data_IF_681920931635
#
_entry.id   IF_681920931635
#
_cell.length_a   1.000
_cell.length_b   1.000
_cell.length_c   1.000
_cell.angle_alpha   90.00
_cell.angle_beta   90.00
_cell.angle_gamma   90.00
#
_symmetry.space_group_name_H-M   'P 1'
#
loop_
_entity.id
_entity.type
_entity.pdbx_description
1 polymer ?
#
# COMPACT_ATOMS: atom_id res chain seq x y z
N UNK A 1 11.67 -6.94 -7.45
CA UNK A 1 10.88 -5.39 -6.64
C UNK A 1 10.29 -5.05 -7.77
N UNK A 2 9.03 -4.57 -7.33
CA UNK A 2 8.14 -3.89 -8.00
C UNK A 2 7.95 -2.74 -7.84
N UNK A 3 8.04 -1.23 -8.36
CA UNK A 3 7.70 0.27 -7.86
C UNK A 3 6.63 0.75 -8.39
N UNK A 4 6.00 1.33 -7.69
CA UNK A 4 4.81 1.87 -7.66
C UNK A 4 5.08 2.79 -8.64
N UNK A 5 5.45 4.33 -8.91
CA UNK A 5 6.11 4.69 -9.89
C UNK A 5 7.31 4.21 -10.61
N UNK A 6 7.87 3.51 -11.39
CA UNK A 6 8.68 2.99 -12.01
C UNK A 6 9.10 3.98 -12.88
N UNK A 7 8.62 5.05 -13.47
CA UNK A 7 8.91 6.70 -14.53
C UNK A 7 9.85 7.59 -13.07
N UNK A 8 9.40 7.47 -11.78
CA UNK A 8 10.39 8.12 -10.90
C UNK A 8 11.65 8.15 -11.15
N UNK A 9 12.30 6.33 -11.45
CA UNK A 9 13.67 6.19 -11.74
C UNK A 9 14.12 6.57 -12.97
N UNK A 10 13.62 7.69 -13.81
CA UNK A 10 14.28 8.21 -14.71
C UNK A 10 14.76 9.62 -14.02
N UNK A 11 14.75 10.01 -12.78
CA UNK A 11 15.01 10.81 -12.18
C UNK A 11 16.52 10.33 -11.83
N UNK A 12 16.79 9.35 -12.21
CA UNK A 12 18.35 8.98 -11.76
C UNK A 12 19.81 9.64 -11.99
N UNK A 13 19.90 9.91 -13.34
CA UNK A 13 20.52 11.18 -13.97
C UNK A 13 20.69 12.24 -12.91
N UNK A 14 20.00 12.53 -12.18
CA UNK A 14 19.65 13.78 -11.29
C UNK A 14 20.66 13.61 -10.25
N UNK A 15 21.44 12.36 -9.98
CA UNK A 15 22.53 11.95 -8.96
C UNK A 15 23.72 12.47 -9.44
N UNK A 16 23.92 12.63 -10.76
CA UNK A 16 25.23 13.40 -11.46
C UNK A 16 24.80 14.78 -11.53
N UNK A 17 23.91 15.48 -10.55
CA UNK A 17 24.11 16.86 -10.61
C UNK A 17 25.00 17.42 -9.82
N UNK A 18 25.02 16.58 -8.45
CA UNK A 18 25.76 17.26 -7.28
C UNK A 18 27.08 16.82 -7.88
N UNK A 19 27.45 15.77 -8.43
CA UNK A 19 28.71 15.26 -8.80
C UNK A 19 29.07 15.90 -9.99
N UNK A 20 28.39 16.85 -10.82
CA UNK A 20 29.00 18.16 -11.47
C UNK A 20 29.53 19.30 -10.99
N UNK A 21 28.26 19.99 -9.94
CA UNK A 21 28.52 20.91 -9.38
C UNK A 21 29.94 21.06 -8.75
N UNK A 22 30.01 20.08 -7.81
CA UNK A 22 31.51 19.83 -7.43
C UNK A 22 32.38 19.52 -8.14
N UNK A 23 32.82 19.14 -9.60
CA UNK A 23 33.93 18.78 -10.40
C UNK A 23 33.78 20.55 -10.64
N UNK A 24 32.91 21.32 -11.38
CA UNK A 24 32.84 22.41 -11.84
C UNK A 24 33.45 23.56 -10.66
N UNK A 25 32.88 23.50 -9.34
CA UNK A 25 33.17 23.88 -8.24
C UNK A 25 34.80 23.89 -7.99
N UNK A 26 35.58 22.64 -8.52
CA UNK A 26 36.82 22.21 -7.97
C UNK A 26 38.23 22.93 -9.34
N UNK A 27 37.66 22.61 -10.75
CA UNK A 27 37.85 23.60 -11.70
C UNK A 27 37.91 25.43 -11.90
N UNK A 28 37.50 25.93 -10.58
CA UNK A 28 36.82 27.18 -10.71
C UNK A 28 37.96 28.05 -10.06
N UNK A 29 38.72 26.96 -9.14
CA UNK A 29 40.25 27.60 -8.17
C UNK A 29 41.52 27.23 -8.73
N UNK A 30 41.81 28.13 -9.94
CA UNK A 30 43.15 28.19 -10.74
C UNK A 30 43.86 29.23 -8.86
N UNK A 31 44.85 28.15 -8.72
CA UNK A 31 46.07 28.25 -7.91
C UNK A 31 46.83 29.62 -8.91
N UNK A 32 47.30 30.95 -7.71
CA UNK A 32 47.99 31.51 -8.42
C UNK A 32 49.03 31.41 -7.21
N UNK A 33 50.42 31.05 -7.88
CA UNK A 33 51.87 31.03 -7.27
C UNK A 33 52.01 31.98 -7.05
N UNK A 34 52.41 32.67 -5.30
CA UNK A 34 53.06 33.56 -4.99
C UNK A 34 53.78 32.85 -4.10
N UNK A 35 55.58 33.69 -4.13
CA UNK A 35 56.53 33.22 -4.05
C UNK A 35 56.77 32.71 -2.63
N UNK A 36 56.10 33.73 -1.22
CA UNK A 36 56.29 33.47 -0.35
C UNK A 36 55.44 32.72 0.98
N UNK A 37 54.43 32.00 -0.37
CA UNK A 37 54.00 30.65 0.11
C UNK A 37 54.91 29.06 0.12
N UNK A 38 56.05 28.83 0.09
CA UNK A 38 57.05 28.34 0.09
C UNK A 38 57.03 27.55 1.36
N UNK A 39 57.25 28.57 2.28
CA UNK A 39 56.99 28.07 3.70
C UNK A 39 56.09 27.74 4.30
N UNK A 40 55.04 28.20 4.23
CA UNK A 40 53.61 27.84 4.69
C UNK A 40 53.32 26.44 3.96
N UNK A 41 53.53 26.01 3.55
CA UNK A 41 53.37 25.06 2.57
C UNK A 41 54.11 23.47 3.02
N UNK A 42 54.97 23.33 3.56
CA UNK A 42 55.42 22.74 4.59
C UNK A 42 54.49 22.33 5.88
N UNK A 43 54.28 23.51 6.65
CA UNK A 43 53.50 23.27 8.11
C UNK A 43 52.41 22.73 7.80
N UNK A 44 51.64 22.63 6.78
CA UNK A 44 50.32 22.31 6.13
C UNK A 44 50.04 21.28 5.12
N UNK A 45 50.65 20.36 5.40
CA UNK A 45 50.66 19.18 5.26
C UNK A 45 49.27 17.80 5.38
N UNK A 46 49.67 18.20 6.44
CA UNK A 46 48.37 17.40 7.28
C UNK A 46 46.95 18.15 7.37
N UNK A 47 46.84 19.46 7.26
CA UNK A 47 45.52 19.68 7.22
C UNK A 47 44.75 19.72 5.74
N UNK A 48 45.78 19.60 4.90
CA UNK A 48 45.24 19.25 3.43
C UNK A 48 44.47 17.87 3.33
N UNK A 49 45.03 16.94 3.82
CA UNK A 49 44.66 15.46 4.11
C UNK A 49 42.79 15.68 4.36
N UNK A 50 42.61 16.10 5.61
CA UNK A 50 41.39 16.60 6.22
C UNK A 50 40.43 17.06 5.55
N UNK A 51 40.83 18.15 5.03
CA UNK A 51 39.88 19.27 3.89
C UNK A 51 39.88 18.60 2.29
N UNK A 52 40.60 17.45 2.12
CA UNK A 52 39.74 16.59 1.22
C UNK A 52 38.96 15.54 1.70
N UNK A 53 39.31 14.84 2.78
CA UNK A 53 38.06 14.28 3.29
C UNK A 53 36.84 14.58 3.47
N UNK A 54 36.79 16.11 4.09
CA UNK A 54 35.79 16.62 4.21
C UNK A 54 34.91 16.87 3.11
N UNK A 55 35.65 16.97 1.95
CA UNK A 55 35.27 17.68 1.01
C UNK A 55 34.05 16.19 -0.04
N UNK A 56 35.33 15.02 -0.13
CA UNK A 56 34.60 13.73 -0.43
C UNK A 56 33.53 13.47 0.32
N UNK A 57 32.70 13.62 1.67
CA UNK A 57 32.54 13.01 2.50
C UNK A 57 30.89 13.99 2.23
N UNK A 58 31.34 15.64 2.41
CA UNK A 58 30.04 16.05 2.12
C UNK A 58 29.73 15.86 0.50
N UNK A 59 30.28 15.01 -0.50
CA UNK A 59 29.61 15.30 -1.84
C UNK A 59 28.94 13.84 -1.95
N UNK A 60 29.85 12.58 -1.06
CA UNK A 60 28.83 11.12 -0.85
C UNK A 60 27.07 11.94 -0.10
N UNK A 61 27.20 12.59 0.95
CA UNK A 61 26.31 12.68 1.96
C UNK A 61 25.14 13.75 0.74
N UNK A 62 25.51 14.18 -0.24
CA UNK A 62 24.84 15.24 -1.04
C UNK A 62 24.31 13.91 -2.37
N UNK A 63 25.14 13.20 -2.61
CA UNK A 63 24.39 12.27 -3.66
C UNK A 63 24.02 10.97 -3.24
N UNK A 64 23.97 10.64 -1.62
CA UNK A 64 23.10 9.66 -0.77
C UNK A 64 21.25 10.38 -0.50
N UNK A 65 21.53 11.96 -0.33
CA UNK A 65 20.25 12.56 0.27
C UNK A 65 19.45 12.69 -1.39
N UNK A 66 20.33 12.77 -2.58
CA UNK A 66 19.88 12.70 -3.58
C UNK A 66 19.01 10.51 -3.57
N UNK A 67 19.76 10.57 -3.95
CA UNK A 67 18.80 8.89 -4.13
C UNK A 67 17.78 8.52 -2.57
N UNK A 68 18.16 8.64 -1.69
CA UNK A 68 17.57 8.99 -0.65
C UNK A 68 16.04 9.23 -1.31
N UNK A 69 16.28 10.76 -1.78
CA UNK A 69 14.38 11.37 -2.23
C UNK A 69 14.15 10.40 -3.37
N UNK A 70 14.69 10.38 -4.26
CA UNK A 70 14.58 9.78 -5.26
C UNK A 70 14.33 7.79 -4.74
N UNK A 71 14.37 7.35 -4.34
CA UNK A 71 14.30 6.08 -3.17
C UNK A 71 13.19 6.52 -2.61
N UNK A 72 12.47 7.30 -1.66
CA UNK A 72 11.42 7.49 -1.34
C UNK A 72 10.41 8.26 -2.06
N UNK A 73 10.45 8.66 -2.91
CA UNK A 73 9.47 9.05 -4.29
C UNK A 73 9.05 7.95 -5.10
N UNK A 74 9.73 7.06 -5.29
CA UNK A 74 9.36 5.74 -6.16
C UNK A 74 8.50 4.78 -5.47
N UNK A 75 8.24 5.03 -4.03
CA UNK A 75 7.92 4.00 -3.32
C UNK A 75 7.70 2.86 -3.76
N UNK A 76 8.88 2.59 -3.21
CA UNK A 76 9.19 0.69 -3.38
C UNK A 76 8.00 -0.40 -2.90
N UNK A 77 7.20 -0.72 -3.54
CA UNK A 77 6.61 -2.18 -2.95
C UNK A 77 7.35 -2.91 -2.05
N UNK A 78 7.14 -2.91 -0.20
CA UNK A 78 8.55 -3.56 0.01
C UNK A 78 7.81 -5.15 0.71
N UNK A 79 7.63 -5.43 -1.30
CA UNK A 79 7.32 -7.27 -0.74
C UNK A 79 8.42 -7.57 -0.21
N UNK A 80 8.56 -8.74 0.52
CA UNK A 80 9.22 -9.61 1.36
C UNK A 80 10.24 -8.87 2.52
N UNK A 81 11.34 -9.12 2.67
CA UNK A 81 11.86 -9.03 3.94
C UNK A 81 12.16 -7.63 4.35
N UNK A 82 11.91 -6.88 3.33
CA UNK A 82 11.81 -5.05 4.11
C UNK A 82 10.23 -4.74 4.37
N UNK A 83 9.56 -5.55 3.71
CA UNK A 83 7.87 -5.40 4.24
C UNK A 83 7.90 -5.26 5.55
N UNK A 84 8.13 -6.37 6.44
CA UNK A 84 8.45 -6.92 7.80
C UNK A 84 9.06 -5.67 8.55
N UNK A 85 9.78 -4.58 7.52
CA UNK A 85 10.86 -4.27 8.81
C UNK A 85 10.04 -2.63 8.61
N UNK A 86 9.02 -2.43 8.04
CA UNK A 86 8.27 -0.90 7.63
C UNK A 86 6.72 -0.48 7.67
N UNK A 87 6.00 -1.73 7.79
CA UNK A 87 4.62 -1.47 7.77
C UNK A 87 3.77 -3.27 8.01
N UNK A 88 3.20 -3.60 8.94
CA UNK A 88 2.49 -4.62 9.03
C UNK A 88 1.25 -4.49 8.61
N UNK A 89 1.23 -2.98 8.44
CA UNK A 89 -0.39 -2.51 8.22
C UNK A 89 -0.04 -2.23 6.61
N UNK A 90 -1.59 -2.74 5.74
CA UNK A 90 -1.90 -2.32 4.55
C UNK A 90 -2.18 -0.86 4.60
N UNK A 91 -1.39 -0.23 3.21
CA UNK A 91 -2.44 0.76 2.96
C UNK A 91 -3.37 1.46 3.03
N UNK A 92 -4.55 0.05 2.26
CA UNK A 92 -5.65 0.16 2.10
C UNK A 92 -6.57 -0.73 2.58
N UNK A 93 -7.13 -1.16 3.31
CA UNK A 93 -8.27 -1.87 3.10
C UNK A 93 -10.00 -1.85 2.82
N UNK A 94 -10.25 -2.70 1.72
CA UNK A 94 -10.99 -2.53 1.05
C UNK A 94 -12.68 -3.62 1.79
N UNK A 95 -13.51 -3.43 1.99
CA UNK A 95 -14.84 -4.05 3.19
C UNK A 95 -15.52 -3.98 1.76
N UNK A 96 -15.66 -5.40 1.42
CA UNK A 96 -16.80 -6.11 0.73
C UNK A 96 -18.30 -7.08 2.13
N UNK A 97 -18.94 -5.97 1.87
CA UNK A 97 -20.04 -6.14 3.02
C UNK A 97 -21.15 -7.39 2.35
N UNK A 98 -21.63 -8.18 2.16
CA UNK A 98 -22.19 -9.31 1.57
C UNK A 98 -23.57 -8.93 2.49
N UNK A 99 -24.92 -8.42 1.55
CA UNK A 99 -26.56 -7.74 2.61
C UNK A 99 -27.49 -8.68 1.33
N UNK A 100 -26.91 -10.06 0.95
CA UNK A 100 -27.90 -10.94 0.58
C UNK A 100 -29.15 -11.07 1.87
N UNK A 101 -30.23 -11.75 1.44
CA UNK A 101 -31.16 -12.08 2.25
C UNK A 101 -30.74 -12.89 3.40
N UNK A 102 -29.76 -14.31 2.98
CA UNK A 102 -29.49 -15.26 3.95
C UNK A 102 -28.62 -14.47 4.85
N UNK A 103 -28.27 -13.36 4.72
CA UNK A 103 -27.66 -12.75 5.84
C UNK A 103 -28.23 -12.25 6.93
N UNK A 104 -30.06 -11.92 6.83
CA UNK A 104 -30.78 -11.98 8.16
C UNK A 104 -30.87 -13.33 8.46
N UNK A 105 -30.17 -14.72 8.24
CA UNK A 105 -30.68 -15.56 8.96
C UNK A 105 -29.78 -15.68 10.64
N UNK A 106 -30.89 -15.49 11.75
CA UNK A 106 -30.47 -15.50 13.13
C UNK A 106 -29.67 -17.14 13.54
N UNK A 107 -28.74 -16.91 14.77
CA UNK A 107 -28.18 -17.91 15.48
C UNK A 107 -28.08 -16.75 16.89
N UNK A 108 -28.70 -17.32 18.12
CA UNK A 108 -28.53 -17.05 18.88
C UNK A 108 -29.17 -15.24 19.35
N UNK A 109 -29.73 -15.08 18.54
CA UNK A 109 -30.21 -13.58 18.46
C UNK A 109 -29.73 -12.58 17.77
N UNK A 110 -28.75 -12.89 17.32
CA UNK A 110 -28.07 -11.91 16.48
C UNK A 110 -28.21 -12.26 14.47
N UNK A 111 -28.31 -11.70 13.85
CA UNK A 111 -28.32 -12.04 12.47
C UNK A 111 -26.84 -11.80 12.01
N UNK A 112 -26.14 -12.59 10.62
CA UNK A 112 -25.17 -12.85 10.30
C UNK A 112 -24.62 -11.84 9.84
N UNK A 113 -25.36 -10.71 9.43
CA UNK A 113 -24.86 -9.47 9.52
C UNK A 113 -24.44 -8.03 9.91
N UNK A 114 -25.68 -8.70 11.52
CA UNK A 114 -24.51 -7.65 12.48
C UNK A 114 -23.94 -8.46 13.07
N UNK A 115 -23.14 -9.55 13.31
CA UNK A 115 -22.36 -10.30 13.80
C UNK A 115 -21.28 -9.79 12.69
N UNK A 116 -20.99 -9.74 11.22
CA UNK A 116 -20.31 -9.22 10.18
C UNK A 116 -20.09 -8.29 10.75
N UNK A 117 -20.73 -7.14 10.96
CA UNK A 117 -20.28 -5.75 11.50
C UNK A 117 -19.77 -5.60 12.84
N UNK A 118 -19.82 -6.77 13.76
CA UNK A 118 -19.11 -6.35 14.56
C UNK A 118 -17.76 -7.07 14.58
N UNK A 119 -17.34 -8.04 13.76
CA UNK A 119 -16.44 -8.57 13.32
C UNK A 119 -15.47 -7.81 12.40
N UNK A 120 -16.28 -7.26 11.84
CA UNK A 120 -15.18 -5.83 10.66
C UNK A 120 -14.67 -4.59 11.58
N UNK A 121 -15.55 -3.78 12.31
CA UNK A 121 -15.44 -2.98 13.52
C UNK A 121 -14.64 -3.40 14.65
N UNK A 122 -14.15 -4.77 14.89
CA UNK A 122 -13.51 -5.40 15.90
C UNK A 122 -11.99 -5.43 15.23
N UNK A 123 -11.91 -5.88 14.09
CA UNK A 123 -11.18 -6.17 13.18
C UNK A 123 -10.33 -4.66 12.70
N UNK A 124 -11.16 -3.62 12.53
CA UNK A 124 -10.89 -2.46 12.13
C UNK A 124 -10.04 -1.58 13.44
N UNK A 125 -10.14 -1.86 14.35
CA UNK A 125 -9.52 -1.35 15.71
C UNK A 125 -8.25 -0.94 15.95
N UNK A 126 -7.90 -2.17 14.99
CA UNK A 126 -6.15 -2.23 14.79
C UNK A 126 -5.60 -1.68 13.48
N UNK A 127 -6.12 -1.34 12.39
CA UNK A 127 -5.80 -0.44 11.44
C UNK A 127 -6.46 1.37 11.25
N UNK A 128 -7.24 1.23 12.06
CA UNK A 128 -7.81 2.56 12.12
C UNK A 128 -6.85 3.78 12.09
N UNK A 129 -5.84 3.76 12.74
CA UNK A 129 -4.59 4.47 12.49
C UNK A 129 -3.57 4.08 11.44
N UNK A 130 -3.76 5.20 10.44
CA UNK A 130 -2.97 5.27 9.03
C UNK A 130 -3.22 4.15 8.00
N UNK A 131 -4.50 3.33 7.97
CA UNK A 131 -4.94 2.70 6.43
C UNK A 131 -6.08 3.55 5.80
N UNK A 132 -6.03 3.60 4.51
CA UNK A 132 -7.30 4.20 4.11
C UNK A 132 -8.38 3.32 4.20
N UNK A 133 -9.39 3.38 4.59
CA UNK A 133 -10.52 2.46 4.59
C UNK A 133 -11.46 2.88 3.69
N UNK A 134 -11.82 1.79 2.72
CA UNK A 134 -13.25 1.66 1.82
C UNK A 134 -14.28 0.51 1.09
N UNK A 135 -15.51 1.04 1.76
CA UNK A 135 -16.51 0.28 2.16
C UNK A 135 -17.34 -0.44 0.09
N UNK A 136 -17.51 -0.96 -0.03
CA UNK A 136 -18.18 -1.70 -1.24
C UNK A 136 -19.16 -2.28 -0.74
N UNK A 137 -20.35 -1.65 -0.89
CA UNK A 137 -21.61 -2.07 -0.61
C UNK A 137 -22.16 -3.25 -1.50
N UNK A 138 -22.93 -3.92 -1.35
CA UNK A 138 -23.97 -5.07 -2.21
C UNK A 138 -24.26 -4.20 -3.27
N UNK A 139 -25.19 -3.44 -3.24
CA UNK A 139 -25.65 -2.97 -4.29
C UNK A 139 -24.72 -1.71 -5.35
N UNK A 140 -23.46 -1.00 -4.68
CA UNK A 140 -22.94 -0.36 -5.10
C UNK A 140 -21.57 -1.12 -6.07
N UNK A 141 -21.77 0.11 -7.77
CA UNK A 141 -21.08 -0.40 -8.50
C UNK A 141 -19.32 0.43 -8.28
N UNK A 142 -19.03 1.03 -7.25
CA UNK A 142 -18.77 1.87 -6.69
C UNK A 142 -17.97 1.81 -5.56
N UNK A 143 -16.76 2.07 -5.51
CA UNK A 143 -16.07 2.03 -4.34
C UNK A 143 -15.54 3.24 -2.91
N UNK A 144 -16.72 3.24 -2.37
CA UNK A 144 -16.71 4.22 -1.20
C UNK A 144 -15.81 4.70 0.05
N UNK A 145 -15.19 5.82 0.40
CA UNK A 145 -13.95 5.48 0.40
C UNK A 145 -14.31 6.47 1.80
N UNK A 146 -14.08 5.87 3.54
CA UNK A 146 -14.74 6.11 4.44
C UNK A 146 -13.79 6.55 5.24
N UNK A 147 -13.92 7.94 5.60
CA UNK A 147 -12.60 8.40 6.46
C UNK A 147 -12.69 8.88 8.06
N UNK A 148 -13.82 7.93 8.33
CA UNK A 148 -13.94 7.72 10.13
C UNK A 148 -14.34 6.36 10.48
N UNK A 149 -13.90 5.87 11.86
CA UNK A 149 -14.50 4.10 12.02
C UNK A 149 -16.22 4.56 11.86
N UNK A 150 -16.58 5.87 12.63
CA UNK A 150 -18.06 6.31 12.67
C UNK A 150 -18.55 6.29 11.44
N UNK A 151 -18.47 7.31 10.39
CA UNK A 151 -18.78 7.17 9.38
C UNK A 151 -19.09 5.28 8.79
N UNK A 152 -18.22 4.76 8.92
CA UNK A 152 -17.99 3.18 8.72
C UNK A 152 -19.25 2.67 9.41
N UNK A 153 -19.31 2.55 10.46
CA UNK A 153 -20.64 2.04 11.39
C UNK A 153 -21.92 2.98 10.63
N UNK A 154 -22.29 3.80 10.29
CA UNK A 154 -22.85 4.35 9.98
C UNK A 154 -23.25 4.03 8.36
N UNK A 155 -22.18 3.92 7.32
CA UNK A 155 -22.47 3.01 6.41
C UNK A 155 -22.96 1.76 6.08
N UNK A 156 -22.41 0.92 7.28
CA UNK A 156 -22.85 -0.03 6.96
C UNK A 156 -24.28 -0.76 8.11
N UNK A 157 -24.91 1.05 8.54
CA UNK A 157 -25.93 0.58 9.40
C UNK A 157 -27.25 -0.01 8.95
N UNK A 158 -27.40 -0.10 7.13
CA UNK A 158 -28.45 -0.38 6.70
C UNK A 158 -28.67 -2.31 6.47
N UNK A 159 -29.96 -2.47 6.26
CA UNK A 159 -30.42 -4.12 6.35
C UNK A 159 -30.10 -4.79 5.13
N UNK A 160 -30.62 -5.78 5.53
CA UNK A 160 -30.02 -6.50 3.99
C UNK A 160 -30.94 -6.28 2.79
N UNK A 161 -30.69 -6.96 1.72
CA UNK A 161 -31.55 -6.14 0.41
C UNK A 161 -31.86 -7.26 0.18
N UNK A 162 -32.86 -7.19 -0.95
CA UNK A 162 -33.68 -8.03 -1.55
C UNK A 162 -33.33 -8.93 -2.75
N UNK A 163 -31.80 -8.52 -3.00
CA UNK A 163 -31.20 -9.12 -4.14
C UNK A 163 -29.66 -10.23 -3.96
N UNK A 164 -29.47 -10.63 -4.48
CA UNK A 164 -28.49 -11.93 -4.63
C UNK A 164 -27.28 -10.96 -4.58
N UNK A 165 -26.07 -11.46 -3.70
CA UNK A 165 -24.64 -10.72 -4.43
C UNK A 165 -24.24 -11.50 -4.79
N UNK A 166 -23.38 -10.44 -5.87
CA UNK A 166 -22.30 -11.11 -7.00
C UNK A 166 -21.05 -10.66 -6.60
N UNK A 167 -20.26 -11.49 -5.73
CA UNK A 167 -18.91 -11.52 -5.06
C UNK A 167 -17.68 -10.97 -5.90
N UNK A 168 -17.98 -12.50 -7.24
CA UNK A 168 -16.99 -12.26 -8.36
C UNK A 168 -17.35 -10.58 -8.91
N UNK A 169 -18.15 -10.07 -9.25
CA UNK A 169 -18.39 -9.11 -9.98
C UNK A 169 -18.09 -7.89 -9.29
N UNK A 170 -17.80 -7.84 -7.66
CA UNK A 170 -17.36 -6.92 -6.77
C UNK A 170 -16.10 -7.10 -6.57
N UNK A 171 -15.60 -8.33 -6.38
CA UNK A 171 -13.93 -8.37 -6.55
C UNK A 171 -13.77 -8.26 -7.90
N UNK A 172 -13.96 -7.97 -8.86
CA UNK A 172 -13.56 -7.54 -10.17
C UNK A 172 -13.43 -5.98 -10.06
N UNK A 173 -14.73 -5.37 -9.19
CA UNK A 173 -14.82 -3.77 -9.58
C UNK A 173 -13.50 -3.52 -8.62
N UNK A 174 -13.15 -4.10 -7.41
CA UNK A 174 -12.12 -3.94 -6.85
C UNK A 174 -10.75 -4.29 -6.75
N UNK A 175 -10.56 -4.97 -7.82
CA UNK A 175 -9.46 -5.47 -8.77
C UNK A 175 -9.09 -3.94 -9.88
N UNK A 176 -10.71 -3.62 -10.78
CA UNK A 176 -10.04 -2.18 -11.68
C UNK A 176 -9.56 -0.96 -10.18
N UNK A 177 -10.08 -1.02 -9.55
CA UNK A 177 -10.00 0.22 -8.61
C UNK A 177 -8.86 0.21 -8.18
N UNK A 178 -7.98 -1.08 -7.74
CA UNK A 178 -6.69 -0.99 -7.42
C UNK A 178 -5.54 -0.56 -8.61
N UNK A 179 -6.20 -1.30 -10.17
CA UNK A 179 -5.64 -0.63 -11.08
C UNK A 179 -5.20 0.84 -11.23
N UNK A 180 -6.61 1.37 -11.12
CA UNK A 180 -6.46 2.98 -11.06
C UNK A 180 -6.16 3.70 -10.41
N UNK A 181 -6.75 3.53 -8.86
CA UNK A 181 -5.91 4.29 -7.89
C UNK A 181 -4.88 3.60 -7.27
N UNK A 182 -4.33 2.72 -7.86
CA UNK A 182 -2.20 1.98 -7.83
C UNK A 182 -2.06 2.89 -5.98
N UNK A 183 -2.98 1.88 -5.13
CA UNK A 183 -2.44 2.42 -3.74
C UNK A 183 -1.34 1.18 -3.36
N UNK A 184 -0.71 1.15 -2.26
CA UNK A 184 0.64 0.53 -1.89
C UNK A 184 0.12 -1.06 -1.72
N UNK A 185 0.11 -1.43 -0.47
CA UNK A 185 -0.20 -2.68 -0.04
C UNK A 185 -1.81 -2.44 0.11
N UNK A 186 -2.60 -3.39 -0.21
CA UNK A 186 -3.84 -3.67 0.15
C UNK A 186 -4.30 -5.03 0.83
N UNK A 187 -5.39 -4.79 1.73
CA UNK A 187 -6.21 -5.99 2.07
C UNK A 187 -7.93 -5.69 1.86
N UNK A 188 -8.39 -6.30 1.09
CA UNK A 188 -9.31 -6.88 0.76
C UNK A 188 -10.45 -7.98 1.99
N UNK A 189 -11.31 -7.35 2.62
CA UNK A 189 -12.05 -8.39 4.01
C UNK A 189 -13.42 -8.73 2.85
N UNK A 190 -13.68 -9.52 2.42
CA UNK A 190 -15.31 -10.55 2.83
C UNK A 190 -15.68 -10.83 3.65
N UNK A 191 -17.34 -10.18 3.72
CA UNK A 191 -17.70 -10.71 5.43
C UNK A 191 -19.02 -11.39 4.49
N UNK A 192 -19.49 -12.91 4.26
CA UNK A 192 -20.52 -13.53 3.53
C UNK A 192 -20.68 -14.38 4.53
N UNK A 193 -22.03 -15.16 3.77
CA UNK A 193 -22.05 -16.34 4.47
C UNK A 193 -21.59 -17.21 3.77
N UNK A 194 -21.09 -17.25 2.86
CA UNK A 194 -20.71 -17.91 1.67
C UNK A 194 -21.64 -19.14 0.54
N UNK A 195 -22.66 -18.66 0.35
CA UNK A 195 -23.57 -19.07 -0.24
C UNK A 195 -22.91 -19.64 -1.66
N UNK A 196 -23.71 -20.24 -2.14
CA UNK A 196 -23.01 -20.79 -3.80
C UNK A 196 -23.41 -19.68 -5.03
N UNK A 197 -24.92 -19.51 -4.68
CA UNK A 197 -25.35 -18.20 -5.46
C UNK A 197 -24.94 -16.93 -5.35
N UNK A 198 -24.43 -16.47 -4.19
CA UNK A 198 -23.40 -15.27 -4.37
C UNK A 198 -21.96 -15.19 -4.42
N UNK A 199 -21.91 -16.89 -4.75
CA UNK A 199 -20.17 -16.54 -5.01
C UNK A 199 -19.77 -17.63 -6.51
N UNK A 200 -21.26 -18.09 -6.81
CA UNK A 200 -20.75 -18.74 -8.07
C UNK A 200 -19.46 -19.17 -8.02
N UNK A 201 -19.51 -20.98 -7.35
CA UNK A 201 -18.54 -21.54 -7.75
C UNK A 201 -18.49 -22.22 -8.81
N UNK A 202 -19.47 -22.50 -9.98
CA UNK A 202 -19.13 -23.29 -10.50
C UNK A 202 -18.64 -22.57 -12.10
N UNK A 203 -18.48 -21.16 -11.93
CA UNK A 203 -18.06 -20.45 -12.94
C UNK A 203 -16.47 -20.00 -13.09
N UNK A 204 -15.40 -21.30 -13.01
CA UNK A 204 -14.25 -21.88 -12.99
C UNK A 204 -13.40 -20.93 -13.52
N UNK A 205 -13.96 -20.40 -15.09
CA UNK A 205 -12.90 -19.14 -16.02
C UNK A 205 -13.53 -18.11 -15.16
N UNK A 206 -14.12 -17.25 -14.67
CA UNK A 206 -14.15 -16.20 -14.01
C UNK A 206 -13.27 -16.48 -13.15
N UNK A 207 -12.81 -16.88 -12.06
CA UNK A 207 -12.21 -16.69 -10.88
C UNK A 207 -10.83 -17.30 -10.97
N UNK A 208 -10.64 -17.96 -12.49
CA UNK A 208 -9.21 -18.08 -13.01
C UNK A 208 -8.96 -16.80 -13.65
N UNK A 209 -9.64 -15.75 -14.09
CA UNK A 209 -9.34 -14.22 -14.92
C UNK A 209 -9.14 -13.27 -13.35
N UNK A 210 -10.03 -13.76 -12.27
CA UNK A 210 -9.94 -12.62 -11.37
C UNK A 210 -9.18 -13.21 -10.57
N UNK A 211 -8.24 -14.30 -9.98
CA UNK A 211 -7.13 -14.78 -9.53
C UNK A 211 -6.15 -14.13 -10.15
N UNK A 212 -5.98 -14.78 -11.59
CA UNK A 212 -4.83 -13.82 -12.65
C UNK A 212 -4.81 -12.38 -12.89
N UNK A 213 -5.64 -11.77 -12.64
CA UNK A 213 -5.37 -10.07 -12.52
C UNK A 213 -5.26 -9.89 -11.25
N UNK A 214 -5.65 -10.46 -10.20
CA UNK A 214 -4.94 -10.00 -8.76
C UNK A 214 -3.52 -10.06 -8.55
N UNK A 215 -3.35 -11.55 -9.59
CA UNK A 215 -2.08 -11.76 -9.50
C UNK A 215 -0.92 -10.67 -10.44
N UNK A 216 -1.44 -10.21 -11.23
CA UNK A 216 -1.20 -9.27 -12.30
C UNK A 216 -0.65 -7.81 -11.93
N UNK A 217 -1.58 -7.33 -10.32
CA UNK A 217 -1.06 -6.24 -9.35
C UNK A 217 0.24 -5.79 -9.82
N UNK A 218 0.21 -4.59 -9.31
CA UNK A 218 2.37 -4.32 -8.75
C UNK A 218 2.48 -4.53 -7.22
N UNK A 219 0.98 -4.20 -7.16
CA UNK A 219 0.42 -4.36 -5.62
C UNK A 219 0.70 -5.69 -4.74
N UNK A 220 1.18 -5.64 -3.35
CA UNK A 220 0.73 -6.91 -2.67
C UNK A 220 -0.58 -6.63 -2.31
N UNK A 221 -1.42 -7.39 -2.71
CA UNK A 221 -3.20 -7.73 -2.32
C UNK A 221 -3.46 -9.09 -1.28
N UNK A 222 -3.84 -8.57 -0.05
CA UNK A 222 -4.44 -10.24 0.45
C UNK A 222 -5.77 -10.31 0.58
N UNK A 223 -6.61 -11.23 0.70
CA UNK A 223 -7.96 -11.96 0.48
C UNK A 223 -8.57 -12.12 2.01
N UNK A 224 -8.85 -11.64 3.17
CA UNK A 224 -9.26 -11.92 3.91
C UNK A 224 -11.13 -12.50 4.23
N UNK A 225 -11.25 -13.49 4.48
CA UNK A 225 -12.85 -13.67 4.08
C UNK A 225 -12.98 -14.13 5.88
N UNK A 226 -14.19 -13.34 5.87
CA UNK A 226 -15.02 -13.29 7.20
C UNK A 226 -16.04 -14.58 7.09
N UNK A 227 -16.02 -15.77 7.08
CA UNK A 227 -17.31 -16.12 7.01
C UNK A 227 -17.87 -16.66 7.89
N UNK A 228 -19.32 -16.06 7.75
CA UNK A 228 -20.53 -16.22 8.85
C UNK A 228 -21.15 -17.46 8.73
N UNK A 229 -21.08 -18.38 7.81
CA UNK A 229 -21.89 -19.75 8.55
C UNK A 229 -21.67 -20.09 9.58
N UNK A 230 -22.55 -20.23 10.31
CA UNK A 230 -22.18 -21.26 11.64
C UNK A 230 -22.80 -22.52 11.08
N UNK A 231 -22.37 -23.96 11.52
CA UNK A 231 -22.56 -24.60 11.18
C UNK A 231 -24.20 -25.24 11.96
N UNK A 232 -25.56 -25.52 11.00
CA UNK A 232 -26.61 -25.33 10.98
C UNK A 232 -26.82 -26.63 12.27
N UNK A 233 -27.05 -26.73 13.22
CA UNK A 233 -26.61 -27.78 14.59
C UNK A 233 -28.43 -28.29 14.13
N UNK A 234 -27.85 -29.37 13.72
CA UNK A 234 -29.34 -29.93 13.49
C UNK A 234 -29.64 -30.69 14.81
N UNK A 235 -30.86 -30.30 15.08
CA UNK A 235 -31.55 -30.85 16.19
C UNK A 235 -32.24 -31.91 15.82
N UNK A 236 -31.46 -33.02 15.80
CA UNK A 236 -31.99 -34.51 16.39
C UNK A 236 -33.06 -34.58 16.91
#
# INVERSE_FOLDING_TARGET
>A
MTFLNPLMLWGLPLILLPVLVHLFNRLRHRKLPWAAMMFLRMANRKSTRYAKLRQWLVLLFRVLAVLMLLFALSRPLAGGWMGGMFSSKPDVVVIILDRSPSMDGRADGESRLEKSRVAILKGMKGFAEGSRVVLMDHTATHVQEVGSTEALKNLMSGGVNDTAADLPSQLEAVQKWFESENPGTGEIWVASDLQASNWDPASKERWRGLVGGFEGLPQKVRVRLLAMNEPLVSNN
#
